data_IF_633000000800
#
_entry.id   IF_633000000800
#
_cell.length_a   1.000
_cell.length_b   1.000
_cell.length_c   1.000
_cell.angle_alpha   90.00
_cell.angle_beta   90.00
_cell.angle_gamma   90.00
#
_symmetry.space_group_name_H-M   'P 1'
#
loop_
_entity.id
_entity.type
_entity.pdbx_description
1 polymer ?
#
# COMPACT_ATOMS: atom_id res chain seq x y z
N UNK A 1 -18.98 25.72 -34.96
CA UNK A 1 -18.46 25.04 -34.55
C UNK A 1 -19.83 24.45 -33.20
N UNK A 2 -20.18 23.09 -33.11
CA UNK A 2 -21.18 23.26 -32.67
C UNK A 2 -20.92 23.11 -31.24
N UNK A 3 -21.59 24.03 -30.06
CA UNK A 3 -21.20 24.33 -28.78
C UNK A 3 -21.63 23.15 -28.10
N UNK A 4 -22.47 22.14 -28.79
CA UNK A 4 -23.10 20.87 -27.40
C UNK A 4 -22.13 19.72 -28.05
N UNK A 5 -21.24 19.60 -28.84
CA UNK A 5 -20.49 18.71 -29.16
C UNK A 5 -19.50 18.71 -28.26
N UNK A 6 -18.86 20.39 -28.24
CA UNK A 6 -17.64 20.80 -27.28
C UNK A 6 -17.71 20.80 -25.80
N UNK A 7 -19.23 20.68 -25.36
CA UNK A 7 -19.18 20.09 -23.99
C UNK A 7 -19.44 18.92 -23.32
N UNK A 8 -20.49 18.32 -24.82
CA UNK A 8 -20.44 16.96 -23.76
C UNK A 8 -19.11 16.16 -24.47
N UNK A 9 -18.29 16.39 -24.93
CA UNK A 9 -16.73 15.86 -25.04
C UNK A 9 -15.79 16.68 -23.83
N UNK A 10 -15.85 17.61 -23.33
CA UNK A 10 -15.46 18.01 -22.10
C UNK A 10 -15.66 17.32 -20.98
N UNK A 11 -17.36 16.84 -21.07
CA UNK A 11 -17.94 16.10 -19.88
C UNK A 11 -17.32 14.81 -19.60
N UNK A 12 -17.20 13.82 -20.95
CA UNK A 12 -16.41 12.43 -20.92
C UNK A 12 -15.38 12.46 -20.52
N UNK A 13 -14.38 13.56 -21.06
CA UNK A 13 -12.90 13.93 -20.61
C UNK A 13 -13.26 13.87 -19.10
N UNK A 14 -13.87 14.48 -18.53
CA UNK A 14 -13.48 14.61 -16.89
C UNK A 14 -13.87 13.58 -16.37
N UNK A 15 -14.92 13.08 -16.85
CA UNK A 15 -15.85 11.30 -16.49
C UNK A 15 -14.98 10.02 -16.27
N UNK A 16 -13.50 10.47 -17.55
CA UNK A 16 -12.34 9.70 -18.16
C UNK A 16 -11.33 10.03 -17.12
N UNK A 17 -10.93 11.26 -16.93
CA UNK A 17 -10.12 11.49 -15.94
C UNK A 17 -10.06 10.87 -14.07
N UNK A 18 -11.67 11.31 -14.08
CA UNK A 18 -11.87 10.68 -12.65
C UNK A 18 -12.08 9.28 -12.52
N UNK A 19 -12.08 8.67 -13.38
CA UNK A 19 -12.06 6.96 -13.39
C UNK A 19 -10.25 6.41 -13.70
N UNK A 20 -9.56 7.11 -14.41
CA UNK A 20 -8.31 7.39 -14.60
C UNK A 20 -7.80 7.25 -13.18
N UNK A 21 -8.17 8.45 -12.20
CA UNK A 21 -7.47 8.40 -11.25
C UNK A 21 -7.88 7.15 -9.98
N UNK A 22 -9.14 7.28 -9.80
CA UNK A 22 -9.12 6.13 -9.27
C UNK A 22 -8.62 4.60 -9.53
N UNK A 23 -8.70 4.24 -11.04
CA UNK A 23 -7.75 3.14 -11.32
C UNK A 23 -6.44 3.10 -11.04
N UNK A 24 -5.97 4.25 -10.93
CA UNK A 24 -4.26 4.37 -10.48
C UNK A 24 -4.18 4.24 -8.87
N UNK A 25 -4.97 4.85 -8.22
CA UNK A 25 -5.03 4.67 -6.78
C UNK A 25 -5.19 3.14 -6.43
N UNK A 26 -6.04 2.71 -6.96
CA UNK A 26 -6.61 1.25 -6.25
C UNK A 26 -5.33 0.38 -6.87
N UNK A 27 -4.41 0.68 -7.90
CA UNK A 27 -3.46 0.05 -8.45
C UNK A 27 -2.41 0.24 -7.37
N UNK A 28 -1.89 1.60 -7.33
CA UNK A 28 -0.90 1.35 -6.42
C UNK A 28 -0.97 1.38 -5.23
N UNK A 29 -2.14 1.02 -4.77
CA UNK A 29 -2.57 0.28 -3.17
C UNK A 29 -2.58 -1.25 -3.27
N UNK A 30 -3.02 -1.97 -4.50
CA UNK A 30 -3.03 -3.27 -4.56
C UNK A 30 -0.83 -3.41 -5.00
N UNK A 31 -0.23 -2.66 -5.57
CA UNK A 31 1.26 -2.83 -5.73
C UNK A 31 1.69 -3.00 -3.98
N UNK A 32 1.25 -2.23 -3.39
CA UNK A 32 2.06 -1.90 -2.13
C UNK A 32 1.78 -2.89 -1.31
N UNK A 33 0.24 -3.73 -1.15
CA UNK A 33 -0.15 -4.82 -0.72
C UNK A 33 0.84 -6.12 -0.78
N UNK A 34 0.91 -6.57 -2.02
CA UNK A 34 1.46 -7.35 -2.78
C UNK A 34 2.94 -7.20 -2.47
N UNK A 35 3.62 -6.25 -2.76
CA UNK A 35 5.33 -6.03 -2.23
C UNK A 35 4.85 -6.44 -1.07
N UNK A 36 4.67 -5.51 0.04
CA UNK A 36 5.14 -5.98 1.46
C UNK A 36 4.71 -7.57 1.46
N UNK A 37 3.57 -8.03 1.34
CA UNK A 37 3.01 -9.42 1.26
C UNK A 37 3.82 -10.40 0.94
N UNK A 38 4.93 -10.00 -0.26
CA UNK A 38 5.82 -11.25 -0.47
C UNK A 38 7.08 -10.64 -0.01
N UNK A 39 7.87 -9.47 0.43
CA UNK A 39 8.71 -9.46 1.25
C UNK A 39 8.28 -9.86 2.65
N UNK A 40 7.03 -10.25 3.40
CA UNK A 40 7.01 -10.51 4.55
C UNK A 40 7.08 -12.32 4.28
N UNK A 41 6.60 -13.03 3.55
CA UNK A 41 6.56 -14.51 2.73
C UNK A 41 8.08 -14.81 2.73
N UNK A 42 9.05 -14.06 2.20
CA UNK A 42 10.36 -14.37 1.86
C UNK A 42 11.16 -14.77 3.35
N UNK A 43 11.01 -13.73 3.77
CA UNK A 43 11.16 -14.05 5.99
C UNK A 43 10.97 -14.80 6.59
N UNK A 44 9.14 -14.85 6.56
CA UNK A 44 8.61 -15.68 7.42
C UNK A 44 7.92 -16.43 6.25
N UNK A 45 7.93 -17.95 5.51
CA UNK A 45 7.05 -18.42 4.46
C UNK A 45 5.90 -18.66 5.51
N UNK A 46 4.72 -18.93 5.01
CA UNK A 46 3.49 -18.79 5.38
C UNK A 46 2.58 -18.26 6.64
N UNK A 47 3.12 -17.17 6.69
CA UNK A 47 2.63 -15.77 7.97
C UNK A 47 1.47 -15.28 6.77
N UNK A 48 0.57 -14.52 7.49
CA UNK A 48 -0.61 -13.65 6.96
C UNK A 48 -0.05 -12.46 7.41
N UNK A 49 -0.27 -11.81 6.63
CA UNK A 49 -0.62 -10.02 6.61
C UNK A 49 -1.60 -9.81 7.39
N UNK A 50 -2.16 -8.96 8.96
CA UNK A 50 -3.07 -8.89 9.56
C UNK A 50 -3.72 -7.79 9.34
N UNK A 51 -2.78 -6.60 8.94
CA UNK A 51 -3.01 -5.54 8.58
C UNK A 51 -1.66 -4.34 8.10
N UNK A 52 -2.10 -3.46 7.50
CA UNK A 52 -0.82 -2.66 6.95
C UNK A 52 -0.95 -1.16 8.47
N UNK A 53 -0.56 -0.90 8.58
CA UNK A 53 -0.67 0.14 9.85
C UNK A 53 0.12 1.54 8.80
N UNK A 54 -0.37 2.50 8.63
CA UNK A 54 -0.35 3.75 7.95
C UNK A 54 1.11 3.98 8.50
N UNK A 55 1.53 4.93 6.89
CA UNK A 55 2.90 5.53 6.80
C UNK A 55 3.52 6.63 7.94
N UNK A 56 4.23 5.72 8.94
CA UNK A 56 5.03 6.06 10.20
C UNK A 56 5.95 7.25 9.46
N UNK A 57 6.23 8.35 9.73
CA UNK A 57 7.56 9.28 9.82
C UNK A 57 8.63 9.23 11.40
N UNK A 58 9.61 8.19 10.62
CA UNK A 58 10.76 8.95 11.71
C UNK A 58 10.93 9.92 12.50
N UNK A 59 11.77 9.59 13.25
CA UNK A 59 12.00 10.78 14.44
C UNK A 59 13.34 11.82 13.22
N UNK A 60 13.92 11.34 12.14
CA UNK A 60 14.52 11.78 11.04
C UNK A 60 14.26 12.12 9.65
N UNK A 61 12.96 11.92 9.81
CA UNK A 61 11.22 12.66 8.44
C UNK A 61 11.48 11.54 7.80
N UNK A 62 11.64 10.71 7.87
CA UNK A 62 11.57 9.29 6.48
C UNK A 62 10.19 8.66 7.24
N UNK A 63 9.53 8.55 5.52
CA UNK A 63 8.18 7.84 5.85
C UNK A 63 8.96 6.58 5.64
N UNK A 64 8.12 5.43 6.81
CA UNK A 64 7.92 4.33 6.18
C UNK A 64 6.54 3.28 6.82
N UNK A 65 6.35 2.34 6.17
CA UNK A 65 5.02 1.81 6.22
C UNK A 65 5.34 0.55 7.34
N UNK A 66 4.31 0.62 7.99
CA UNK A 66 4.52 -0.67 9.00
C UNK A 66 3.52 -1.97 8.45
N UNK A 67 3.92 -2.98 8.79
CA UNK A 67 2.75 -3.66 8.89
C UNK A 67 2.91 -4.96 9.93
N UNK A 68 1.74 -5.21 10.10
CA UNK A 68 0.86 -6.79 11.47
C UNK A 68 1.14 -7.53 10.36
N UNK A 69 2.43 -8.48 10.65
CA UNK A 69 1.61 -9.82 10.32
C UNK A 69 1.88 -11.21 11.15
N UNK A 70 1.01 -12.43 11.45
CA UNK A 70 1.33 -13.49 12.21
C UNK A 70 1.54 -14.70 11.38
N UNK A 71 2.61 -15.30 12.36
CA UNK A 71 2.66 -16.32 11.59
C UNK A 71 2.18 -17.60 11.72
N UNK A 72 2.44 -18.75 11.09
CA UNK A 72 2.04 -20.25 11.51
C UNK A 72 1.92 -20.93 12.71
N UNK A 73 2.90 -20.36 13.66
CA UNK A 73 3.05 -20.64 15.28
C UNK A 73 2.01 -19.70 15.90
N UNK A 74 1.81 -18.81 15.62
CA UNK A 74 0.40 -17.80 16.14
C UNK A 74 0.96 -16.68 16.47
N UNK A 75 2.47 -16.35 16.21
CA UNK A 75 3.57 -15.21 16.97
C UNK A 75 2.89 -13.82 15.48
N UNK A 76 2.91 -13.02 16.59
CA UNK A 76 3.02 -11.60 15.73
C UNK A 76 4.04 -10.75 15.75
N UNK A 77 4.32 -10.15 14.58
CA UNK A 77 5.29 -9.43 14.38
C UNK A 77 5.07 -7.66 13.71
N UNK A 78 5.69 -7.15 13.94
CA UNK A 78 5.49 -5.67 13.34
C UNK A 78 6.67 -5.04 12.35
N UNK A 79 6.93 -5.35 11.25
CA UNK A 79 7.51 -5.03 10.16
C UNK A 79 7.91 -3.37 10.08
N UNK A 80 8.59 -3.35 9.85
CA UNK A 80 8.69 -1.45 9.03
C UNK A 80 9.64 -2.02 7.69
N UNK A 81 9.23 -1.16 6.90
CA UNK A 81 9.13 -1.06 5.21
C UNK A 81 10.14 0.34 4.95
N UNK A 82 10.78 0.97 4.36
CA UNK A 82 10.92 1.72 3.52
C UNK A 82 9.96 2.38 2.45
N UNK A 83 9.21 3.92 1.98
CA UNK A 83 8.41 4.31 1.37
C UNK A 83 8.32 3.94 0.13
N UNK A 84 9.51 3.69 -0.35
CA UNK A 84 9.98 3.84 -1.61
C UNK A 84 10.38 2.79 -2.22
N UNK A 85 11.25 1.96 -1.95
CA UNK A 85 11.72 0.16 -2.37
C UNK A 85 10.78 -0.90 -1.87
N UNK A 86 10.01 -0.76 -0.51
CA UNK A 86 9.31 -1.41 0.26
C UNK A 86 10.08 -2.63 0.35
N UNK A 87 11.64 -2.09 1.02
CA UNK A 87 12.45 -3.15 1.53
C UNK A 87 12.38 -2.96 2.79
N UNK A 88 12.77 -4.48 3.63
CA UNK A 88 12.41 -4.57 5.10
C UNK A 88 13.63 -3.77 5.80
N UNK A 89 12.99 -2.86 6.69
CA UNK A 89 13.89 -2.13 7.37
C UNK A 89 14.58 -2.97 8.65
N UNK A 90 12.90 -3.32 9.91
CA UNK A 90 13.03 -3.82 11.03
C UNK A 90 11.70 -4.52 11.30
N UNK A 91 11.89 -5.64 11.73
CA UNK A 91 11.05 -6.84 11.84
C UNK A 91 11.24 -7.40 13.36
N UNK A 92 10.35 -6.66 14.01
CA UNK A 92 10.22 -7.08 15.43
C UNK A 92 9.36 -7.67 16.05
N UNK A 93 9.02 -8.39 17.05
CA UNK A 93 7.64 -9.60 17.85
C UNK A 93 6.90 -7.93 18.39
N UNK A 94 5.67 -8.45 18.26
CA UNK A 94 4.85 -7.28 18.53
C UNK A 94 3.46 -7.92 19.15
N UNK A 95 2.93 -7.80 20.25
CA UNK A 95 1.41 -8.71 20.43
C UNK A 95 0.18 -7.95 19.05
N UNK A 96 -0.29 -8.76 19.23
CA UNK A 96 -1.28 -9.31 18.41
C UNK A 96 -2.33 -7.69 18.36
N UNK A 97 -2.39 -7.10 19.34
CA UNK A 97 -3.29 -5.90 19.19
C UNK A 97 -3.21 -4.64 18.74
#
# INVERSE_FOLDING_TARGET
MNKTFLLNALRWMFIFLIAFVIVVYVYKRSILHNTIQSSIRTVAPGSNVVGIIQTHTTKSHDKIYRALYKTKEGTCFRASFERTTYTLIENQESPCQ
#
